data_IF_397274560675
#
_entry.id   IF_397274560675
#
_cell.length_a   1.000
_cell.length_b   1.000
_cell.length_c   1.000
_cell.angle_alpha   90.00
_cell.angle_beta   90.00
_cell.angle_gamma   90.00
#
_symmetry.space_group_name_H-M   'P 1'
#
loop_
_entity.id
_entity.type
_entity.pdbx_description
1 polymer ?
#
# COMPACT_ATOMS: atom_id res chain seq x y z
N UNK A 1 2.83 -2.84 -16.09
CA UNK A 1 3.57 -2.72 -15.11
C UNK A 1 2.82 -1.85 -13.93
N UNK A 2 3.20 -2.12 -12.98
CA UNK A 2 2.43 -2.28 -11.86
C UNK A 2 3.14 -1.36 -10.41
N UNK A 3 2.78 -0.08 -10.10
CA UNK A 3 3.06 -0.07 -8.85
C UNK A 3 2.47 -0.42 -7.85
N UNK A 4 3.19 -0.51 -6.68
CA UNK A 4 2.75 -0.99 -5.39
C UNK A 4 3.68 0.02 -4.22
N UNK A 5 2.24 -0.25 -3.42
CA UNK A 5 3.02 0.01 -2.01
C UNK A 5 2.34 -0.67 -0.79
N UNK A 6 2.79 -1.34 -0.17
CA UNK A 6 2.65 -2.31 0.82
C UNK A 6 2.45 -1.37 2.33
N UNK A 7 1.47 -1.43 3.21
CA UNK A 7 1.08 -1.28 4.27
C UNK A 7 1.14 -2.32 5.33
N UNK A 8 1.78 -1.89 6.51
CA UNK A 8 1.48 -3.05 7.72
C UNK A 8 1.36 -1.91 8.89
N UNK A 9 0.85 -2.66 10.10
CA UNK A 9 0.77 -2.42 11.62
C UNK A 9 1.69 -3.23 12.31
N UNK A 10 3.19 -2.71 12.29
CA UNK A 10 4.24 -3.42 13.04
C UNK A 10 3.76 -3.70 14.42
N UNK A 11 3.77 -5.19 15.14
CA UNK A 11 4.09 -5.20 16.63
C UNK A 11 4.94 -4.69 17.38
N UNK A 12 6.11 -4.53 16.80
CA UNK A 12 7.15 -3.62 17.11
C UNK A 12 6.54 -2.26 16.78
N UNK A 13 7.49 -1.49 17.29
CA UNK A 13 8.26 0.62 17.53
C UNK A 13 7.78 0.62 16.01
N UNK A 14 8.52 0.01 14.88
CA UNK A 14 8.84 0.47 13.69
C UNK A 14 8.67 -0.46 12.74
N UNK A 15 8.53 -0.69 11.29
CA UNK A 15 8.41 -2.09 10.78
C UNK A 15 10.18 -1.59 10.20
N UNK A 16 10.58 -2.78 9.99
CA UNK A 16 11.92 -2.87 10.00
C UNK A 16 12.92 -3.89 8.46
N UNK A 17 13.62 -3.94 8.02
CA UNK A 17 13.71 -4.74 6.20
C UNK A 17 13.41 -5.62 7.12
N UNK A 18 14.16 -6.23 8.63
CA UNK A 18 14.57 -7.52 9.28
C UNK A 18 12.86 -8.30 8.94
N UNK A 19 11.74 -7.56 9.77
CA UNK A 19 10.52 -7.89 9.31
C UNK A 19 9.97 -8.24 8.06
N UNK A 20 10.18 -7.25 6.94
CA UNK A 20 9.59 -7.28 4.92
C UNK A 20 10.56 -8.91 4.79
N UNK A 21 11.85 -8.85 5.25
CA UNK A 21 12.22 -10.46 4.65
C UNK A 21 11.81 -11.72 5.34
N UNK A 22 11.02 -11.36 6.53
CA UNK A 22 10.44 -12.67 7.27
C UNK A 22 9.11 -12.56 6.40
N UNK A 23 8.03 -11.44 6.00
CA UNK A 23 7.07 -11.58 5.57
C UNK A 23 7.05 -12.11 4.17
N UNK A 24 7.92 -11.39 3.37
CA UNK A 24 8.38 -11.98 2.05
C UNK A 24 8.26 -13.81 2.15
N UNK A 25 9.46 -14.08 2.65
CA UNK A 25 9.22 -15.72 2.64
C UNK A 25 8.37 -16.28 3.48
N UNK A 26 7.55 -15.96 4.54
CA UNK A 26 6.88 -16.54 5.42
C UNK A 26 5.42 -16.14 5.23
N UNK A 27 5.17 -15.06 4.01
CA UNK A 27 3.85 -14.14 4.43
C UNK A 27 2.86 -15.57 3.59
N UNK A 28 3.32 -16.04 2.66
CA UNK A 28 2.67 -16.89 1.49
C UNK A 28 2.18 -18.48 1.88
N UNK A 29 0.97 -18.48 2.47
CA UNK A 29 0.35 -20.06 2.97
C UNK A 29 0.97 -21.05 4.20
N UNK A 30 2.09 -20.52 4.86
CA UNK A 30 2.85 -21.86 6.04
C UNK A 30 1.58 -21.00 7.05
N UNK A 31 1.10 -22.33 7.68
CA UNK A 31 0.32 -21.77 8.91
C UNK A 31 1.28 -21.64 10.48
N UNK A 32 1.67 -20.31 10.09
CA UNK A 32 2.74 -19.35 10.63
C UNK A 32 2.16 -19.26 12.20
N UNK A 33 2.51 -19.91 13.47
CA UNK A 33 1.52 -19.33 14.83
C UNK A 33 1.35 -18.12 14.52
N UNK A 34 0.98 -17.26 15.51
CA UNK A 34 0.51 -15.74 15.44
C UNK A 34 1.69 -15.22 15.97
N UNK A 35 1.95 -15.92 17.30
CA UNK A 35 3.00 -15.17 18.07
C UNK A 35 4.36 -14.70 16.80
N UNK A 36 4.77 -15.28 15.60
CA UNK A 36 5.98 -15.08 14.84
C UNK A 36 5.43 -14.24 14.28
N UNK A 37 4.58 -13.43 13.66
CA UNK A 37 4.08 -12.42 13.14
C UNK A 37 4.89 -11.34 13.73
N UNK A 38 4.96 -10.84 12.58
CA UNK A 38 5.92 -9.35 13.06
C UNK A 38 5.25 -7.78 12.92
N UNK A 39 3.87 -8.61 12.45
CA UNK A 39 2.48 -7.62 11.75
C UNK A 39 1.89 -8.21 12.80
N UNK A 40 0.70 -7.15 13.14
CA UNK A 40 -0.73 -7.15 13.56
C UNK A 40 -1.83 -7.97 12.19
N UNK A 41 -2.78 -9.18 12.81
CA UNK A 41 -3.72 -8.90 12.03
C UNK A 41 -4.86 -8.28 11.65
N UNK A 42 -5.08 -8.20 10.54
CA UNK A 42 -6.01 -7.01 10.40
C UNK A 42 -7.61 -7.67 9.98
N UNK A 43 -8.83 -6.60 10.20
CA UNK A 43 -9.71 -7.36 9.69
C UNK A 43 -10.24 -6.73 8.27
N UNK A 44 -10.20 -6.91 7.24
CA UNK A 44 -10.10 -6.74 5.96
C UNK A 44 -11.71 -5.84 6.43
N UNK A 45 -13.00 -6.26 6.65
CA UNK A 45 -14.06 -5.75 6.54
C UNK A 45 -14.47 -4.95 7.10
N UNK A 46 -13.87 -4.35 8.27
CA UNK A 46 -13.97 -3.47 9.37
C UNK A 46 -13.12 -2.03 9.08
N UNK A 47 -11.66 -2.79 8.50
CA UNK A 47 -11.07 -1.46 7.38
C UNK A 47 -11.29 -1.26 6.70
N UNK A 48 -12.32 -2.01 5.45
CA UNK A 48 -13.26 -1.29 4.20
C UNK A 48 -14.21 -0.28 4.70
N UNK A 49 -15.06 -0.53 6.00
CA UNK A 49 -15.98 0.24 6.19
C UNK A 49 -15.26 1.66 6.23
N UNK A 50 -14.05 1.58 7.12
CA UNK A 50 -13.75 2.95 7.74
C UNK A 50 -13.15 3.45 6.47
N UNK A 51 -12.25 2.78 5.60
CA UNK A 51 -12.19 3.53 4.38
C UNK A 51 -13.21 4.10 3.44
N UNK A 52 -14.55 3.22 3.35
CA UNK A 52 -15.31 4.07 3.20
C UNK A 52 -16.25 4.86 3.20
N UNK A 53 -15.81 4.62 4.25
CA UNK A 53 -16.81 6.15 4.86
C UNK A 53 -15.65 7.45 5.28
N UNK A 54 -14.09 7.13 4.78
CA UNK A 54 -13.57 8.41 4.40
C UNK A 54 -14.06 8.46 3.47
N UNK A 55 -14.16 7.70 2.00
CA UNK A 55 -14.18 7.82 0.80
C UNK A 55 -15.31 7.41 0.06
N UNK A 56 -16.87 7.49 0.22
CA UNK A 56 -17.63 7.23 -0.44
C UNK A 56 -17.78 6.47 -1.68
N UNK A 57 -16.39 6.85 -2.53
CA UNK A 57 -16.70 6.85 -4.08
C UNK A 57 -16.06 5.38 -4.67
N UNK A 58 -15.28 4.87 -3.22
CA UNK A 58 -14.34 3.39 -3.30
C UNK A 58 -15.68 2.45 -3.62
N UNK A 59 -15.44 1.68 -4.73
CA UNK A 59 -16.04 0.28 -4.90
C UNK A 59 -15.71 -0.99 -4.78
N UNK A 60 -16.14 -1.69 -3.32
CA UNK A 60 -15.62 -2.57 -2.60
C UNK A 60 -15.91 -3.98 -4.02
N UNK A 61 -14.76 -4.86 -3.80
CA UNK A 61 -14.76 -6.09 -4.98
C UNK A 61 -14.51 -7.09 -3.46
N UNK A 62 -15.20 -8.41 -3.44
CA UNK A 62 -14.75 -9.30 -2.44
C UNK A 62 -13.90 -10.01 -3.24
N UNK A 63 -13.01 -10.22 -2.75
CA UNK A 63 -11.13 -11.53 -2.85
C UNK A 63 -11.57 -12.58 -2.33
N UNK A 64 -10.78 -13.31 -2.64
CA UNK A 64 -10.57 -14.38 -2.16
C UNK A 64 -9.84 -14.57 -0.55
N UNK A 65 -10.27 -15.52 -0.06
CA UNK A 65 -10.50 -15.83 1.94
C UNK A 65 -10.76 -14.79 2.81
N UNK A 66 -11.68 -13.98 2.33
CA UNK A 66 -12.19 -12.50 3.36
C UNK A 66 -11.42 -11.33 2.91
N UNK A 67 -10.71 -11.50 1.37
CA UNK A 67 -9.96 -10.49 1.20
C UNK A 67 -10.69 -9.34 0.61
N UNK A 68 -10.46 -8.05 -0.06
CA UNK A 68 -11.34 -7.30 -0.26
C UNK A 68 -10.55 -6.16 -0.38
N UNK A 69 -11.31 -6.19 -2.23
CA UNK A 69 -10.32 -5.00 -3.02
C UNK A 69 -11.23 -3.70 -2.89
N UNK A 70 -10.95 -2.58 -2.86
CA UNK A 70 -11.33 -1.67 -2.91
C UNK A 70 -10.71 -0.75 -4.10
N UNK A 71 -11.73 -0.65 -4.78
CA UNK A 71 -12.01 0.03 -6.51
C UNK A 71 -11.58 1.95 -6.41
N UNK A 72 -10.93 2.76 -6.88
CA UNK A 72 -10.77 4.08 -6.65
C UNK A 72 -11.89 4.15 -8.39
N UNK A 73 -13.08 4.85 -8.48
CA UNK A 73 -14.27 5.30 -9.18
C UNK A 73 -13.37 5.61 -10.83
N UNK A 74 -12.45 6.09 -10.93
CA UNK A 74 -11.95 6.89 -12.02
C UNK A 74 -11.10 5.45 -12.65
N UNK A 75 -11.52 4.75 -13.58
CA UNK A 75 -10.49 3.42 -14.12
C UNK A 75 -9.57 3.75 -14.85
N UNK A 76 -9.20 5.26 -15.23
CA UNK A 76 -7.87 5.40 -15.66
C UNK A 76 -6.47 5.93 -14.67
N UNK A 77 -7.25 5.85 -13.62
CA UNK A 77 -6.32 6.02 -12.58
C UNK A 77 -6.09 5.01 -12.45
N UNK A 78 -6.74 3.96 -12.39
CA UNK A 78 -6.61 2.12 -11.89
C UNK A 78 -6.02 1.77 -10.47
N UNK A 79 -6.61 2.86 -9.14
CA UNK A 79 -5.92 2.76 -8.02
C UNK A 79 -6.93 1.55 -7.23
N UNK A 80 -6.35 0.61 -6.72
CA UNK A 80 -6.47 -0.36 -6.07
C UNK A 80 -6.47 -0.50 -4.96
N UNK A 81 -7.24 -0.65 -3.59
CA UNK A 81 -6.67 -0.93 -2.43
C UNK A 81 -6.84 -2.27 -2.01
N UNK A 82 -5.80 -3.46 -1.53
CA UNK A 82 -5.80 -4.75 -1.44
C UNK A 82 -5.84 -4.91 0.01
N UNK A 83 -7.22 -5.17 1.02
CA UNK A 83 -6.86 -5.11 1.91
C UNK A 83 -7.18 -6.65 2.04
N UNK A 84 -6.44 -7.32 3.06
CA UNK A 84 -5.96 -8.46 3.37
C UNK A 84 -5.70 -8.47 5.10
N UNK A 85 -5.69 -9.84 5.49
CA UNK A 85 -5.36 -10.24 6.91
C UNK A 85 -4.18 -9.86 7.52
N UNK A 86 -3.08 -9.44 6.82
CA UNK A 86 -1.54 -8.93 7.80
C UNK A 86 -1.51 -7.40 6.64
N UNK A 87 -2.19 -6.97 5.94
CA UNK A 87 -1.55 -5.77 5.62
C UNK A 87 -2.67 -5.12 4.53
N UNK A 88 -2.17 -4.01 4.07
CA UNK A 88 -2.84 -3.16 2.88
C UNK A 88 -2.02 -2.61 1.83
N UNK A 89 -2.25 -3.62 0.71
CA UNK A 89 -1.34 -3.19 -1.12
C UNK A 89 -2.43 -1.75 -1.78
N UNK A 90 -1.67 -1.06 -2.04
CA UNK A 90 -2.05 0.15 -2.96
C UNK A 90 -1.31 0.08 -3.78
N UNK A 91 -2.17 -0.66 -5.18
CA UNK A 91 -1.70 -0.53 -6.50
C UNK A 91 -2.14 0.30 -7.70
N UNK A 92 -1.39 0.66 -8.55
CA UNK A 92 -1.93 1.87 -9.32
C UNK A 92 -0.85 1.59 -10.62
N UNK A 93 -1.51 1.53 -11.99
CA UNK A 93 -0.39 1.15 -13.08
C UNK A 93 0.36 2.16 -13.49
N UNK A 94 1.84 2.27 -13.54
CA UNK A 94 2.48 2.91 -14.44
C UNK A 94 1.83 3.85 -15.43
N UNK A 95 1.32 4.77 -15.07
CA UNK A 95 0.43 5.31 -15.90
C UNK A 95 1.57 6.80 -16.05
N UNK A 96 1.60 7.19 -17.29
CA UNK A 96 2.43 8.32 -17.80
C UNK A 96 3.01 9.05 -16.58
N UNK A 97 4.24 9.74 -16.80
CA UNK A 97 5.69 10.30 -16.54
C UNK A 97 4.87 11.50 -16.11
N UNK A 98 4.06 12.29 -15.79
CA UNK A 98 4.07 13.69 -15.47
C UNK A 98 2.85 13.97 -14.84
N UNK A 99 1.70 14.88 -15.15
CA UNK A 99 0.72 15.14 -14.27
C UNK A 99 -0.56 14.54 -13.62
N UNK A 100 -0.19 13.21 -14.18
CA UNK A 100 -0.99 12.07 -13.49
C UNK A 100 -0.26 11.71 -12.61
N UNK A 101 1.19 11.37 -12.38
CA UNK A 101 1.51 11.08 -11.28
C UNK A 101 1.31 11.53 -10.03
N UNK A 102 1.41 12.99 -10.11
CA UNK A 102 1.31 13.89 -8.88
C UNK A 102 -0.31 13.53 -8.17
N UNK A 103 -1.09 13.63 -9.20
CA UNK A 103 -2.80 13.51 -9.06
C UNK A 103 -2.28 11.86 -8.37
N UNK A 104 -2.59 10.62 -8.76
CA UNK A 104 -2.47 9.31 -8.04
C UNK A 104 -1.78 9.63 -6.86
N UNK A 105 -0.37 10.06 -6.45
CA UNK A 105 -0.02 9.74 -5.92
C UNK A 105 -0.65 10.46 -4.84
N UNK A 106 -1.27 11.36 -4.95
CA UNK A 106 -1.88 12.91 -3.89
C UNK A 106 -3.08 12.06 -3.31
N UNK A 107 -4.00 11.19 -3.99
CA UNK A 107 -5.10 10.44 -3.54
C UNK A 107 -4.39 8.95 -2.96
N UNK A 108 -3.60 8.22 -3.23
CA UNK A 108 -2.93 7.44 -2.19
C UNK A 108 -2.19 8.01 -1.12
N UNK A 109 -1.79 9.19 -0.71
CA UNK A 109 -1.53 9.60 0.55
C UNK A 109 -2.27 9.97 1.20
N UNK A 110 -3.49 10.14 0.81
CA UNK A 110 -5.18 10.50 1.53
C UNK A 110 -4.86 9.40 1.95
N UNK A 111 -5.24 7.90 1.41
CA UNK A 111 -5.45 6.68 1.99
C UNK A 111 -4.35 6.28 3.03
N UNK A 112 -2.65 6.47 2.73
CA UNK A 112 -2.00 6.36 3.87
C UNK A 112 -2.16 6.70 4.93
N UNK A 113 -1.98 8.42 4.76
CA UNK A 113 -2.41 8.86 5.46
C UNK A 113 -3.30 8.80 6.94
N UNK A 114 -4.61 8.60 6.32
CA UNK A 114 -5.61 8.31 7.09
C UNK A 114 -5.41 6.77 7.73
N UNK A 115 -4.84 6.06 7.50
CA UNK A 115 -4.11 4.56 7.56
C UNK A 115 -3.12 4.51 8.54
N UNK A 116 -2.44 5.65 8.62
CA UNK A 116 -1.16 6.13 9.54
C UNK A 116 -2.20 6.55 10.94
N UNK A 117 -3.18 7.43 10.72
CA UNK A 117 -3.64 8.44 11.67
C UNK A 117 -4.78 7.20 12.39
N UNK A 118 -5.48 6.24 11.77
CA UNK A 118 -6.28 5.11 12.39
C UNK A 118 -5.73 4.11 13.08
N UNK A 119 -4.42 3.89 12.71
CA UNK A 119 -4.32 2.31 13.43
C UNK A 119 -2.11 2.43 13.12
N UNK A 120 -1.56 3.54 13.23
CA UNK A 120 -0.44 3.72 12.80
C UNK A 120 0.51 2.54 12.27
N UNK A 121 -0.27 2.52 10.72
CA UNK A 121 0.15 1.94 9.67
C UNK A 121 1.52 2.30 9.17
N UNK A 122 2.79 1.73 8.53
CA UNK A 122 3.58 2.06 8.41
C UNK A 122 3.62 1.83 6.98
N UNK A 123 4.12 1.94 5.79
CA UNK A 123 4.50 2.31 4.53
C UNK A 123 5.80 1.68 3.89
N UNK A 124 5.97 0.52 3.56
CA UNK A 124 6.88 -0.07 2.31
C UNK A 124 6.51 0.10 0.63
N UNK A 125 7.65 0.86 0.24
CA UNK A 125 7.23 0.88 -1.09
C UNK A 125 8.92 0.39 -2.15
N UNK A 126 8.44 -1.17 -2.41
CA UNK A 126 9.73 -1.83 -2.83
C UNK A 126 10.17 -1.31 -4.24
N UNK A 127 9.54 -0.54 -5.07
CA UNK A 127 10.45 0.31 -5.97
C UNK A 127 11.14 1.23 -5.73
N UNK A 128 11.12 1.58 -4.33
CA UNK A 128 12.32 2.63 -3.77
C UNK A 128 13.10 2.03 -3.06
N UNK A 129 12.80 1.04 -2.30
CA UNK A 129 13.19 0.44 -0.97
C UNK A 129 13.43 1.30 0.27
N UNK A 130 12.13 2.13 0.06
CA UNK A 130 12.00 3.12 1.11
C UNK A 130 11.13 2.17 2.30
N UNK A 131 10.95 2.37 3.62
CA UNK A 131 10.02 1.88 4.63
C UNK A 131 9.58 3.53 5.16
N UNK A 132 8.38 3.79 5.37
CA UNK A 132 8.06 5.34 5.95
C UNK A 132 6.90 5.13 6.57
N UNK A 133 6.91 6.01 7.51
CA UNK A 133 5.43 6.80 8.47
C UNK A 133 4.96 8.28 7.88
N UNK A 134 3.64 8.26 8.05
CA UNK A 134 3.27 9.43 7.21
C UNK A 134 3.73 11.29 8.11
N UNK A 135 4.96 10.87 9.14
CA UNK A 135 5.53 11.66 9.37
C UNK A 135 7.12 12.02 8.64
N UNK A 136 7.66 11.17 8.36
CA UNK A 136 8.83 10.81 7.78
C UNK A 136 8.65 10.78 6.13
N UNK A 137 7.29 11.01 5.71
CA UNK A 137 6.84 10.22 4.55
C UNK A 137 7.67 11.66 3.59
N UNK A 138 8.04 11.51 2.46
CA UNK A 138 8.35 12.61 1.26
C UNK A 138 7.50 13.24 0.75
N UNK A 139 7.86 14.16 0.49
CA UNK A 139 7.00 15.13 -0.43
C UNK A 139 6.29 14.51 -1.80
N UNK A 140 4.75 14.84 -1.64
CA UNK A 140 4.46 14.09 -3.15
C UNK A 140 5.50 14.48 -4.20
N UNK A 141 6.11 15.99 -4.64
CA UNK A 141 6.78 16.47 -5.38
C UNK A 141 7.73 15.50 -5.44
N UNK A 142 8.41 15.33 -4.33
CA UNK A 142 9.85 14.04 -4.10
C UNK A 142 9.59 12.78 -4.73
N UNK A 143 8.56 12.54 -4.11
CA UNK A 143 8.10 11.12 -5.05
C UNK A 143 7.33 11.10 -6.23
N UNK A 144 6.97 11.68 -6.92
CA UNK A 144 6.48 11.62 -8.34
C UNK A 144 8.28 12.00 -9.10
N UNK A 145 9.09 12.76 -8.46
CA UNK A 145 10.38 12.90 -9.28
C UNK A 145 11.04 11.62 -9.27
N UNK A 146 10.91 11.01 -7.93
CA UNK A 146 11.91 9.09 -8.41
C UNK A 146 11.05 8.85 -8.74
N UNK A 147 9.67 8.74 -8.96
CA UNK A 147 9.00 7.88 -9.85
C UNK A 147 9.21 8.07 -11.51
N UNK A 148 9.44 9.57 -12.08
CA UNK A 148 9.69 9.95 -12.98
C UNK A 148 11.21 9.54 -13.68
N UNK A 149 11.93 9.23 -12.45
CA UNK A 149 13.21 8.87 -13.08
C UNK A 149 13.29 7.53 -12.59
N UNK A 150 12.34 6.52 -12.24
CA UNK A 150 12.43 5.37 -12.20
C UNK A 150 11.97 4.30 -13.18
N UNK A 151 10.78 4.85 -13.85
CA UNK A 151 9.91 4.78 -14.73
C UNK A 151 10.63 4.30 -15.94
N UNK A 152 11.45 5.28 -16.64
CA UNK A 152 12.53 4.93 -17.91
C UNK A 152 13.41 3.77 -17.70
N UNK A 153 13.97 3.42 -16.64
CA UNK A 153 14.92 2.46 -16.17
C UNK A 153 14.13 1.18 -16.25
N UNK A 154 13.16 1.17 -15.40
CA UNK A 154 12.21 -0.30 -15.60
C UNK A 154 11.80 -0.57 -16.57
N UNK A 155 11.21 0.29 -17.80
CA UNK A 155 10.69 -0.29 -19.07
C UNK A 155 12.03 -0.65 -19.80
N UNK A 156 13.38 0.20 -19.64
CA UNK A 156 14.46 -0.77 -20.20
C UNK A 156 14.82 -1.68 -19.93
N UNK A 157 15.05 -1.72 -18.39
CA UNK A 157 15.31 -3.68 -18.24
C UNK A 157 13.72 -4.73 -18.28
N UNK A 158 12.84 -4.39 -19.21
CA UNK A 158 11.77 -4.86 -18.88
C UNK A 158 11.91 -5.31 -20.61
#
# INVERSE_FOLDING_TARGET
MIYEIHLYVPKAKRLTPTMLDWLFENGQGARVPEQHWPVHRLKPRALARHLMHLDPGLIPVQGPDGDIELHYPDEQMGIILYLHERGVIIFFPYMAYNVYSRVVLGICYTYIRFLYDKAAFWSFDPQLNVISYADDYQSIEETALLMDQLVPKMLEDG
#
